data_IF_928082766600
#
_entry.id   IF_928082766600
#
_cell.length_a   1.000
_cell.length_b   1.000
_cell.length_c   1.000
_cell.angle_alpha   90.00
_cell.angle_beta   90.00
_cell.angle_gamma   90.00
#
_symmetry.space_group_name_H-M   'P 1'
#
loop_
_entity.id
_entity.type
_entity.pdbx_description
1 polymer ?
#
# COMPACT_ATOMS: atom_id res chain seq x y z
N UNK A 1 2.94 2.81 23.34
CA UNK A 1 2.86 3.20 21.96
C UNK A 1 3.14 4.66 21.55
N UNK A 2 3.44 4.84 20.84
CA UNK A 2 4.49 6.32 20.08
C UNK A 2 3.20 7.12 19.34
N UNK A 3 3.22 8.34 19.73
CA UNK A 3 2.16 8.80 18.64
C UNK A 3 3.04 9.76 17.73
N UNK A 4 2.60 10.08 16.76
CA UNK A 4 3.55 10.50 15.51
C UNK A 4 2.39 11.76 14.87
N UNK A 5 2.91 13.03 14.94
CA UNK A 5 2.00 13.90 14.55
C UNK A 5 2.29 14.05 12.32
N UNK A 6 3.03 13.11 12.24
CA UNK A 6 3.17 13.51 10.69
C UNK A 6 3.47 11.89 10.09
N UNK A 7 3.12 11.31 9.11
CA UNK A 7 3.34 10.25 8.43
C UNK A 7 5.18 9.53 8.27
N UNK A 8 5.63 11.04 8.11
CA UNK A 8 7.52 10.88 7.84
C UNK A 8 7.81 9.89 9.14
N UNK A 9 7.39 10.62 10.42
CA UNK A 9 7.48 10.27 11.73
C UNK A 9 6.94 8.99 12.28
N UNK A 10 5.61 8.59 11.15
CA UNK A 10 4.92 7.42 11.61
C UNK A 10 6.15 6.24 11.07
N UNK A 11 6.39 6.22 9.92
CA UNK A 11 6.87 5.56 9.34
C UNK A 11 8.61 5.35 9.11
N UNK A 12 9.44 6.54 9.38
CA UNK A 12 10.71 6.42 9.18
C UNK A 12 11.49 4.91 10.33
N UNK A 13 11.66 4.10 9.77
CA UNK A 13 13.06 2.93 9.73
C UNK A 13 11.59 2.21 10.13
N UNK A 14 10.59 1.67 10.28
CA UNK A 14 9.29 0.81 10.37
C UNK A 14 9.59 -0.23 9.26
N UNK A 15 9.07 -1.27 9.96
CA UNK A 15 9.41 -2.59 8.56
C UNK A 15 8.20 -1.97 7.65
N UNK A 16 6.88 -2.26 8.14
CA UNK A 16 6.12 -1.92 7.55
C UNK A 16 4.96 -0.70 7.65
N UNK A 17 3.81 -0.65 7.02
CA UNK A 17 2.64 0.16 7.78
C UNK A 17 1.61 -0.53 7.42
N UNK A 18 0.39 -0.82 8.74
CA UNK A 18 -0.83 -0.90 8.04
C UNK A 18 -1.72 0.16 8.67
N UNK A 19 -2.64 0.45 7.52
CA UNK A 19 -3.78 1.27 7.34
C UNK A 19 -5.20 0.50 7.90
N UNK A 20 -5.37 1.00 9.51
CA UNK A 20 -6.88 0.56 9.99
C UNK A 20 -8.02 1.88 9.63
N UNK A 21 -7.73 2.95 8.99
CA UNK A 21 -8.95 3.40 8.88
C UNK A 21 -8.89 4.42 7.48
N UNK A 22 -10.32 4.34 7.19
CA UNK A 22 -10.69 4.81 5.75
C UNK A 22 -10.50 6.65 5.58
N UNK A 23 -9.46 7.61 6.64
CA UNK A 23 -9.61 8.84 6.17
C UNK A 23 -9.00 9.32 5.42
N UNK A 24 -10.21 10.03 4.58
CA UNK A 24 -9.42 10.65 3.37
C UNK A 24 -7.97 11.03 2.77
N UNK A 25 -7.18 11.44 3.85
CA UNK A 25 -6.04 11.72 4.21
C UNK A 25 -5.04 10.81 3.41
N UNK A 26 -5.64 9.96 3.92
CA UNK A 26 -4.58 8.11 3.50
C UNK A 26 -4.43 7.53 2.30
N UNK A 27 -5.67 8.12 1.90
CA UNK A 27 -5.67 7.73 0.31
C UNK A 27 -4.80 8.43 -0.94
N UNK A 28 -4.44 9.86 -0.13
CA UNK A 28 -3.99 10.45 -1.24
C UNK A 28 -2.33 10.64 -0.81
N UNK A 29 -1.67 9.92 0.10
CA UNK A 29 -0.30 9.85 0.55
C UNK A 29 0.32 9.67 -0.92
N UNK A 30 1.82 10.41 -0.69
CA UNK A 30 3.08 9.33 -1.39
C UNK A 30 3.43 8.72 -0.95
N UNK A 31 3.19 7.58 -1.94
CA UNK A 31 4.00 6.46 -1.47
C UNK A 31 4.71 6.51 -1.71
N UNK A 32 6.01 7.25 -2.48
CA UNK A 32 7.62 7.28 -2.84
C UNK A 32 7.86 8.04 -1.36
N UNK A 33 7.39 9.17 -1.13
CA UNK A 33 8.19 9.66 -0.11
C UNK A 33 8.43 8.51 1.15
N UNK A 34 6.86 7.68 1.41
CA UNK A 34 6.89 6.67 2.32
C UNK A 34 7.75 5.56 1.98
N UNK A 35 7.75 5.06 0.59
CA UNK A 35 8.93 4.32 0.50
C UNK A 35 10.57 4.12 0.79
N UNK A 36 10.97 5.82 1.24
CA UNK A 36 12.25 6.18 1.49
C UNK A 36 12.03 6.04 2.67
N UNK A 37 10.84 5.74 3.47
CA UNK A 37 11.39 6.38 5.15
C UNK A 37 11.35 4.79 5.70
N UNK A 38 10.96 4.03 5.19
CA UNK A 38 10.24 2.62 5.63
C UNK A 38 11.82 1.91 5.87
N UNK A 39 12.15 0.89 6.66
CA UNK A 39 13.10 -0.08 6.32
C UNK A 39 12.49 -1.27 5.35
N UNK A 40 11.51 -1.59 5.63
CA UNK A 40 10.76 -2.92 5.19
C UNK A 40 9.97 -1.84 4.19
N UNK A 41 9.50 -3.23 3.12
CA UNK A 41 8.83 -2.52 2.08
C UNK A 41 7.27 -3.50 1.70
N UNK A 42 6.77 -3.09 3.14
CA UNK A 42 5.40 -4.06 3.36
C UNK A 42 4.11 -2.86 3.89
N UNK A 43 3.21 -2.87 3.09
CA UNK A 43 2.03 -1.90 3.10
C UNK A 43 0.87 -2.85 3.36
N UNK A 44 -0.22 -2.62 4.16
CA UNK A 44 -1.23 -3.63 4.93
C UNK A 44 -2.70 -2.66 4.58
N UNK A 45 -3.55 -3.05 3.85
CA UNK A 45 -4.27 -2.14 4.04
C UNK A 45 -5.88 -2.93 4.46
N UNK A 46 -5.84 -3.08 5.50
CA UNK A 46 -7.07 -3.35 6.09
C UNK A 46 -8.49 -2.94 5.74
N UNK A 47 -8.71 -1.74 5.08
CA UNK A 47 -9.46 -1.05 4.28
C UNK A 47 -10.12 -1.17 3.15
N UNK A 48 -9.01 -1.55 2.39
CA UNK A 48 -9.09 -1.81 1.07
C UNK A 48 -9.52 -0.35 0.04
N UNK A 49 -8.50 0.82 0.78
CA UNK A 49 -9.20 1.71 0.03
C UNK A 49 -7.68 2.52 -0.68
N UNK A 50 -7.11 2.05 -0.61
CA UNK A 50 -5.74 2.06 -1.54
C UNK A 50 -5.53 1.66 -2.42
N UNK A 51 -5.54 2.56 -3.55
CA UNK A 51 -4.72 2.19 -5.31
C UNK A 51 -3.87 1.07 -5.23
N UNK A 52 -3.31 0.04 -5.21
CA UNK A 52 -2.89 -0.74 -5.04
C UNK A 52 -1.58 -0.59 -6.69
N UNK A 53 -1.94 -0.37 -7.30
CA UNK A 53 -1.34 0.08 -8.46
C UNK A 53 -0.62 0.98 -8.08
N UNK A 54 -0.66 2.41 -6.94
CA UNK A 54 0.14 3.16 -6.73
C UNK A 54 1.30 2.86 -5.71
N UNK A 55 0.67 1.82 -4.70
CA UNK A 55 1.85 1.65 -3.98
C UNK A 55 2.53 0.70 -4.27
N UNK A 56 2.44 -0.15 -4.99
CA UNK A 56 3.48 -1.28 -5.81
C UNK A 56 4.24 -0.12 -7.06
N UNK A 57 3.58 0.39 -7.51
CA UNK A 57 4.50 1.49 -8.10
C UNK A 57 5.73 2.23 -7.68
N UNK A 58 5.31 2.96 -6.60
CA UNK A 58 6.39 3.16 -5.89
C UNK A 58 7.17 1.92 -4.94
N UNK A 59 7.51 0.90 -5.24
CA UNK A 59 7.96 0.16 -5.00
C UNK A 59 7.64 -0.88 -3.37
N UNK A 60 6.47 -0.59 -3.53
CA UNK A 60 5.91 -0.98 -1.95
C UNK A 60 5.24 -2.50 -2.24
N UNK A 61 5.33 -3.73 -1.59
CA UNK A 61 4.11 -4.63 -1.59
C UNK A 61 3.05 -4.45 -0.71
N UNK A 62 1.95 -4.70 -1.65
CA UNK A 62 0.88 -4.29 -0.77
C UNK A 62 -0.33 -5.41 -0.76
N UNK A 63 -0.52 -5.53 0.51
CA UNK A 63 -1.50 -6.95 0.92
C UNK A 63 -2.61 -5.99 1.22
N UNK A 64 -3.78 -6.50 0.93
CA UNK A 64 -5.67 -6.31 1.11
C UNK A 64 -6.12 -7.45 1.36
N UNK A 65 -6.85 -7.18 2.71
CA UNK A 65 -7.91 -8.20 2.86
C UNK A 65 -8.78 -8.77 1.78
N UNK A 66 -8.96 -9.71 1.29
CA UNK A 66 -9.90 -10.43 0.85
C UNK A 66 -9.00 -10.15 -0.93
N UNK A 67 -7.90 -10.26 -0.98
CA UNK A 67 -7.19 -10.05 -2.33
C UNK A 67 -5.58 -10.88 -2.01
N UNK A 68 -5.08 -10.62 -3.57
CA UNK A 68 -3.60 -11.40 -3.45
C UNK A 68 -2.64 -10.08 -3.31
N UNK A 69 -1.23 -10.59 -3.02
CA UNK A 69 -0.59 -9.66 -3.28
C UNK A 69 -0.07 -8.92 -4.37
N UNK A 70 0.24 -7.75 -3.96
CA UNK A 70 0.61 -6.97 -5.40
C UNK A 70 2.03 -6.78 -5.52
N UNK A 71 3.30 -7.26 -5.64
CA UNK A 71 4.51 -7.44 -5.22
C UNK A 71 4.74 -5.58 -6.16
N UNK A 72 6.20 -5.10 -5.69
CA UNK A 72 6.90 -4.23 -5.79
C UNK A 72 6.52 -3.61 -7.66
N UNK A 73 6.37 -3.11 -8.15
CA UNK A 73 6.69 -2.78 -9.93
C UNK A 73 5.85 -3.79 -10.57
N UNK A 74 4.58 -4.48 -10.16
CA UNK A 74 3.73 -5.36 -10.70
C UNK A 74 2.67 -4.60 -11.02
N UNK A 75 2.59 -3.08 -11.49
CA UNK A 75 1.76 -2.75 -11.59
C UNK A 75 0.79 -3.17 -13.12
N UNK A 76 -0.34 -4.00 -13.06
CA UNK A 76 -1.23 -4.55 -13.99
C UNK A 76 -2.35 -3.17 -13.87
N UNK A 77 -2.44 -2.43 -15.14
CA UNK A 77 -3.31 -1.91 -15.53
C UNK A 77 -4.59 -3.24 -15.25
N UNK A 78 -6.16 -2.82 -14.92
CA UNK A 78 -6.72 -3.91 -14.70
C UNK A 78 -6.94 -4.47 -16.07
N UNK A 79 -6.73 -6.34 -16.18
CA UNK A 79 -7.41 -6.93 -16.76
C UNK A 79 -8.39 -7.68 -16.29
N UNK A 80 -9.54 -7.29 -16.92
CA UNK A 80 -10.74 -8.54 -15.81
C UNK A 80 -10.51 -9.74 -16.81
N UNK A 81 -9.83 -10.78 -16.01
CA UNK A 81 -10.11 -11.95 -16.54
C UNK A 81 -11.19 -12.30 -17.83
N UNK A 82 -11.54 -12.55 -18.77
CA UNK A 82 -12.35 -13.04 -19.63
C UNK A 82 -12.38 -14.26 -18.86
N UNK A 83 -13.02 -15.41 -18.65
CA UNK A 83 -12.98 -16.04 -18.25
C UNK A 83 -13.51 -16.94 -19.75
N UNK A 84 -13.08 -16.85 -20.62
CA UNK A 84 -13.05 -18.24 -22.06
C UNK A 84 -13.81 -19.42 -21.17
N UNK A 85 -15.19 -19.76 -20.60
CA UNK A 85 -15.32 -21.62 -20.66
C UNK A 85 -14.77 -22.02 -22.35
N UNK A 86 -14.26 -22.90 -22.14
CA UNK A 86 -14.11 -23.83 -23.84
C UNK A 86 -15.47 -24.53 -24.23
#
# INVERSE_FOLDING_TARGET
VRWCDTIEQCTRGADAVALITDWPVFVTIDWHSVMQWLRGKHVFDGRNCLASGRVSAAGLHYYAIGRPEVKPGAGRQGSVGVISAG
#
